data_IF_474475225706
#
_entry.id   IF_474475225706
#
_cell.length_a   1.000
_cell.length_b   1.000
_cell.length_c   1.000
_cell.angle_alpha   90.00
_cell.angle_beta   90.00
_cell.angle_gamma   90.00
#
_symmetry.space_group_name_H-M   'P 1'
#
loop_
_entity.id
_entity.type
_entity.pdbx_description
1 polymer ?
#
# COMPACT_ATOMS: atom_id res chain seq x y z
N UNK A 1 12.73 18.89 21.75
CA UNK A 1 11.82 17.68 21.51
C UNK A 1 12.94 16.77 20.23
N UNK A 2 12.48 15.88 20.25
CA UNK A 2 12.87 14.32 19.28
C UNK A 2 12.43 15.30 17.60
N UNK A 3 13.42 15.76 16.71
CA UNK A 3 13.45 16.24 15.48
C UNK A 3 12.79 14.93 14.49
N UNK A 4 13.87 14.00 14.96
CA UNK A 4 13.96 12.50 13.62
C UNK A 4 13.48 11.04 14.65
N UNK A 5 12.56 10.55 13.97
CA UNK A 5 11.83 9.59 14.61
C UNK A 5 12.21 8.38 13.74
N UNK A 6 12.10 6.96 13.82
CA UNK A 6 12.30 6.04 12.67
C UNK A 6 11.28 4.95 13.67
N UNK A 7 10.86 4.23 12.34
CA UNK A 7 10.05 2.88 13.07
C UNK A 7 10.21 1.60 11.70
N UNK A 8 10.58 0.67 12.28
CA UNK A 8 11.22 -0.35 11.15
C UNK A 8 10.35 -1.85 11.88
N UNK A 9 9.66 -2.71 11.06
CA UNK A 9 9.17 -3.90 11.90
C UNK A 9 9.59 -4.73 10.46
N UNK A 10 9.08 -6.01 10.60
CA UNK A 10 8.83 -7.02 10.18
C UNK A 10 7.73 -8.08 10.67
N UNK A 11 6.77 -8.56 9.39
CA UNK A 11 5.50 -9.27 9.56
C UNK A 11 5.53 -10.71 8.98
N UNK A 12 4.83 -11.66 9.50
CA UNK A 12 4.84 -12.66 8.24
C UNK A 12 3.93 -13.52 8.80
N UNK A 13 2.58 -13.52 7.28
CA UNK A 13 1.12 -14.27 7.82
C UNK A 13 1.72 -15.40 7.06
N UNK A 14 1.43 -16.70 7.63
CA UNK A 14 0.63 -17.85 6.76
C UNK A 14 -0.84 -17.99 6.70
N UNK A 15 -1.18 -18.25 5.24
CA UNK A 15 -2.39 -18.82 5.27
C UNK A 15 -2.66 -20.65 4.39
N UNK A 16 -3.78 -20.84 4.66
CA UNK A 16 -3.91 -22.10 3.18
C UNK A 16 -5.28 -21.61 3.08
N UNK A 17 -5.28 -21.84 1.00
CA UNK A 17 -6.63 -21.49 0.80
C UNK A 17 -6.75 -22.89 0.15
N UNK A 18 -7.95 -23.32 1.16
CA UNK A 18 -8.54 -24.83 0.33
C UNK A 18 -9.86 -25.17 -0.64
N UNK A 19 -11.00 -24.32 -0.48
CA UNK A 19 -11.90 -24.12 -1.09
C UNK A 19 -11.96 -23.16 -2.26
N UNK A 20 -11.11 -22.93 -2.84
CA UNK A 20 -11.05 -21.87 -4.36
C UNK A 20 -11.62 -23.00 -5.43
N UNK A 21 -12.77 -22.95 -5.91
CA UNK A 21 -13.27 -23.50 -7.14
C UNK A 21 -12.57 -23.56 -8.16
N UNK A 22 -11.95 -22.03 -8.45
CA UNK A 22 -11.11 -21.73 -9.60
C UNK A 22 -10.15 -20.84 -9.48
N UNK A 23 -8.80 -21.23 -9.53
CA UNK A 23 -7.37 -20.18 -9.00
C UNK A 23 -6.18 -21.36 -8.37
N UNK A 24 -5.63 -20.61 -7.22
CA UNK A 24 -4.92 -21.43 -5.95
C UNK A 24 -5.27 -22.03 -5.01
N UNK A 25 -5.17 -23.40 -4.87
CA UNK A 25 -5.07 -23.81 -3.50
C UNK A 25 -4.28 -24.34 -3.04
N UNK A 26 -3.30 -24.23 -1.57
CA UNK A 26 -2.06 -24.66 -1.66
C UNK A 26 -1.80 -23.51 -0.05
N UNK A 27 -0.61 -23.53 0.09
CA UNK A 27 0.14 -22.42 1.25
C UNK A 27 0.43 -21.18 0.73
N UNK A 28 0.24 -19.99 1.67
CA UNK A 28 0.44 -18.85 1.48
C UNK A 28 1.51 -18.40 2.24
N UNK A 29 2.88 -17.72 2.13
CA UNK A 29 3.40 -17.12 3.19
C UNK A 29 3.82 -15.60 2.44
N UNK A 30 3.49 -14.81 3.56
CA UNK A 30 3.93 -13.36 3.02
C UNK A 30 4.46 -12.94 3.80
N UNK A 31 5.69 -12.45 3.17
CA UNK A 31 6.39 -11.10 4.44
C UNK A 31 6.03 -9.90 4.21
N UNK A 32 6.48 -9.13 4.83
CA UNK A 32 6.36 -7.72 4.90
C UNK A 32 7.28 -6.83 5.78
N UNK A 33 8.10 -6.34 5.55
CA UNK A 33 9.25 -5.15 5.79
C UNK A 33 8.57 -3.83 5.36
N UNK A 34 8.60 -2.92 6.89
CA UNK A 34 8.68 -1.85 6.67
C UNK A 34 8.91 -0.79 6.96
N UNK A 35 9.36 0.43 6.94
CA UNK A 35 10.01 1.39 7.16
C UNK A 35 9.12 2.87 7.28
N UNK A 36 9.40 3.24 8.49
CA UNK A 36 9.04 5.34 8.45
C UNK A 36 9.73 5.76 9.16
N UNK A 37 10.04 7.03 8.94
CA UNK A 37 10.83 7.84 9.20
C UNK A 37 9.96 9.09 9.67
N UNK A 38 9.89 9.59 10.61
CA UNK A 38 9.25 11.16 10.95
C UNK A 38 10.61 12.74 10.62
N UNK A 39 10.15 13.61 10.60
CA UNK A 39 11.01 14.78 10.85
C UNK A 39 9.78 16.05 10.95
N UNK A 40 10.36 16.34 11.94
CA UNK A 40 9.23 17.70 12.52
C UNK A 40 9.95 18.56 12.67
N UNK A 41 10.19 19.95 12.43
CA UNK A 41 11.08 20.95 12.78
C UNK A 41 10.79 21.15 14.46
N UNK A 42 11.79 21.56 15.39
CA UNK A 42 11.87 21.53 16.28
C UNK A 42 10.60 20.41 17.14
N UNK A 43 10.81 19.25 16.79
CA UNK A 43 9.98 18.18 17.27
C UNK A 43 8.67 18.37 17.41
N UNK A 44 8.06 19.73 16.88
CA UNK A 44 6.63 19.68 16.75
C UNK A 44 6.18 19.79 15.25
N UNK A 45 5.11 18.39 14.91
CA UNK A 45 4.55 17.91 13.58
C UNK A 45 3.14 18.87 13.49
N UNK A 46 2.85 19.76 14.17
CA UNK A 46 1.71 20.51 13.97
C UNK A 46 2.44 22.04 13.03
N UNK A 47 3.89 22.16 12.96
CA UNK A 47 3.68 23.45 12.42
C UNK A 47 4.60 23.08 11.17
N UNK A 48 4.72 21.91 10.99
CA UNK A 48 5.34 21.56 9.64
C UNK A 48 6.07 19.92 9.64
N UNK A 49 6.07 19.38 8.65
CA UNK A 49 7.26 18.04 8.60
C UNK A 49 7.13 17.19 7.52
N UNK A 50 7.90 15.89 7.39
CA UNK A 50 7.87 15.39 6.28
C UNK A 50 7.88 13.96 7.14
N UNK A 51 7.26 12.78 6.35
CA UNK A 51 6.89 11.71 6.64
C UNK A 51 6.92 10.69 5.13
N UNK A 52 7.85 9.76 5.38
CA UNK A 52 8.63 8.87 4.55
C UNK A 52 8.06 7.42 4.89
N UNK A 53 7.47 6.88 4.17
CA UNK A 53 6.71 5.03 4.59
C UNK A 53 7.25 4.72 3.60
N UNK A 54 7.67 3.38 3.44
CA UNK A 54 7.53 2.13 2.91
C UNK A 54 7.45 0.84 2.76
N UNK A 55 6.66 0.03 2.37
CA UNK A 55 6.82 -1.34 2.78
C UNK A 55 7.23 -2.37 0.94
N UNK A 56 7.72 -3.08 1.76
CA UNK A 56 8.04 -4.59 0.70
C UNK A 56 7.49 -5.75 1.27
N UNK A 57 6.67 -6.54 -0.04
CA UNK A 57 5.82 -7.49 0.41
C UNK A 57 6.26 -8.59 -0.40
N UNK A 58 6.77 -9.89 0.05
CA UNK A 58 7.40 -11.14 -0.38
C UNK A 58 6.11 -12.26 -0.03
N UNK A 59 5.87 -12.22 -1.11
CA UNK A 59 4.48 -13.69 -1.18
C UNK A 59 5.03 -15.16 -1.93
N UNK A 60 5.82 -16.40 -1.16
CA UNK A 60 5.59 -17.54 -1.85
C UNK A 60 4.06 -18.84 -1.63
N UNK A 61 4.10 -19.39 -2.34
CA UNK A 61 2.69 -20.17 -2.87
C UNK A 61 3.36 -20.77 -3.32
N UNK A 62 2.88 -22.56 -2.80
CA UNK A 62 2.56 -23.89 -3.23
C UNK A 62 1.97 -24.38 -2.85
N UNK A 63 1.57 -25.32 -3.82
CA UNK A 63 -0.02 -26.13 -4.02
C UNK A 63 -0.45 -26.30 -5.53
N UNK A 64 -1.71 -25.88 -5.83
CA UNK A 64 -2.26 -26.52 -6.62
C UNK A 64 -2.95 -25.57 -7.78
N UNK A 65 -2.88 -25.18 -9.09
CA UNK A 65 -3.57 -24.24 -9.93
C UNK A 65 -4.84 -25.59 -10.37
N UNK A 66 -6.34 -24.50 -10.02
CA UNK A 66 -7.32 -25.41 -10.35
C UNK A 66 -7.97 -24.22 -11.38
N UNK A 67 -8.85 -25.31 -12.38
CA UNK A 67 -9.40 -24.38 -13.51
C UNK A 67 -10.35 -25.12 -13.39
N UNK A 68 -11.70 -24.35 -13.08
CA UNK A 68 -13.05 -24.77 -13.05
C UNK A 68 -13.99 -25.29 -13.70
N UNK A 69 -13.46 -24.68 -14.88
CA UNK A 69 -14.08 -25.33 -16.21
C UNK A 69 -13.85 -26.41 -17.04
N UNK A 70 -12.16 -26.67 -16.70
CA UNK A 70 -11.21 -27.80 -17.40
C UNK A 70 -10.33 -28.24 -16.54
N UNK A 71 -10.68 -29.75 -15.55
CA UNK A 71 -10.05 -29.97 -14.65
C UNK A 71 -8.78 -30.45 -15.50
N UNK A 72 -8.59 -30.64 -16.61
CA UNK A 72 -7.48 -31.04 -17.10
C UNK A 72 -6.09 -30.28 -17.17
N UNK A 73 -6.41 -28.90 -16.99
CA UNK A 73 -5.25 -27.57 -16.82
C UNK A 73 -5.31 -28.06 -15.30
N UNK A 74 -5.76 -28.75 -14.32
CA UNK A 74 -5.24 -28.77 -12.69
C UNK A 74 -3.36 -29.25 -13.00
N UNK A 75 -2.67 -28.25 -12.27
CA UNK A 75 -1.67 -28.58 -12.31
C UNK A 75 -0.65 -28.33 -10.80
N UNK A 76 0.44 -29.32 -10.14
CA UNK A 76 1.23 -28.34 -8.84
C UNK A 76 1.74 -27.21 -9.49
N UNK A 77 1.87 -26.27 -8.82
CA UNK A 77 2.22 -24.67 -9.06
C UNK A 77 2.90 -24.36 -7.81
N UNK A 78 3.69 -23.84 -8.22
CA UNK A 78 4.78 -22.64 -6.81
C UNK A 78 5.03 -21.88 -7.60
N UNK A 79 4.57 -20.60 -7.60
CA UNK A 79 5.46 -18.69 -7.37
C UNK A 79 5.47 -17.89 -6.62
N UNK A 80 6.26 -17.32 -7.03
CA UNK A 80 6.70 -15.98 -6.03
C UNK A 80 6.25 -14.79 -6.62
N UNK A 81 5.63 -13.73 -5.75
CA UNK A 81 5.20 -12.49 -6.19
C UNK A 81 5.29 -11.43 -4.97
N UNK A 82 6.11 -10.29 -5.38
CA UNK A 82 6.33 -9.38 -4.77
C UNK A 82 5.92 -7.68 -4.95
N UNK A 83 5.91 -7.06 -4.08
CA UNK A 83 4.95 -5.48 -4.67
C UNK A 83 5.96 -4.75 -3.35
N UNK A 84 6.43 -3.55 -3.73
CA UNK A 84 6.52 -2.42 -2.68
C UNK A 84 6.01 -1.23 -2.73
N UNK A 85 5.78 -0.28 -1.89
CA UNK A 85 5.47 1.29 -2.18
C UNK A 85 6.65 2.07 -1.62
N UNK A 86 6.30 3.39 -1.64
CA UNK A 86 7.42 4.32 -1.37
C UNK A 86 6.49 5.46 -1.20
N UNK A 87 5.95 5.96 -0.12
CA UNK A 87 5.04 7.21 -0.08
C UNK A 87 5.82 8.60 0.91
N UNK A 88 6.17 9.34 0.04
CA UNK A 88 6.53 10.82 0.49
C UNK A 88 5.24 12.20 0.78
N UNK A 89 4.83 12.44 2.52
CA UNK A 89 4.50 13.57 2.63
C UNK A 89 4.50 14.44 3.24
N UNK A 90 4.46 15.83 2.91
CA UNK A 90 5.31 16.88 3.30
C UNK A 90 3.79 17.68 4.14
N UNK A 91 3.87 18.20 4.79
CA UNK A 91 3.35 18.87 5.82
C UNK A 91 3.65 20.37 5.79
N UNK A 92 2.85 21.06 4.96
CA UNK A 92 3.68 22.60 5.06
C UNK A 92 3.35 23.33 6.06
N UNK A 93 2.78 23.62 6.68
CA UNK A 93 1.84 23.97 7.84
C UNK A 93 0.54 23.33 8.62
N UNK A 94 0.23 23.88 9.58
CA UNK A 94 -1.13 23.36 9.96
C UNK A 94 -2.27 22.80 9.02
N UNK A 95 -2.53 23.56 8.10
CA UNK A 95 -3.75 23.76 6.65
C UNK A 95 -3.15 22.79 5.88
N UNK A 96 -2.15 23.07 5.44
CA UNK A 96 -2.11 21.91 4.25
C UNK A 96 -0.69 20.99 4.42
N UNK A 97 -1.36 19.92 3.66
CA UNK A 97 -0.18 18.94 3.65
C UNK A 97 -0.64 18.47 1.96
N UNK A 98 0.66 17.79 0.62
CA UNK A 98 0.82 17.32 -0.18
C UNK A 98 1.78 16.01 0.11
N UNK A 99 1.42 15.06 -0.80
CA UNK A 99 1.92 13.82 -0.83
C UNK A 99 2.03 13.34 -2.55
N UNK A 100 3.29 12.32 -2.54
CA UNK A 100 3.20 11.29 -3.38
C UNK A 100 3.59 10.01 -3.06
N UNK A 101 3.10 8.71 -3.86
CA UNK A 101 3.21 7.46 -3.57
C UNK A 101 3.89 7.02 -5.32
N UNK A 102 4.48 6.22 -4.94
CA UNK A 102 5.01 5.12 -6.12
C UNK A 102 4.68 3.66 -5.55
N UNK A 103 4.05 2.85 -6.62
CA UNK A 103 3.59 1.86 -5.99
C UNK A 103 4.46 0.68 -7.12
N UNK A 104 4.56 -0.86 -6.65
CA UNK A 104 5.29 -1.40 -7.86
C UNK A 104 4.68 -2.82 -7.48
N UNK A 105 4.14 -3.42 -8.52
CA UNK A 105 4.39 -4.71 -8.03
C UNK A 105 5.14 -5.81 -9.22
N UNK A 106 6.06 -6.91 -8.63
CA UNK A 106 5.96 -7.99 -9.26
C UNK A 106 5.34 -9.22 -9.34
N UNK A 107 5.55 -9.94 -10.98
CA UNK A 107 4.79 -11.15 -10.43
C UNK A 107 5.54 -11.99 -11.12
N UNK A 108 4.57 -13.19 -10.74
CA UNK A 108 5.26 -14.64 -11.54
C UNK A 108 5.68 -14.17 -12.83
N UNK A 109 6.75 -15.03 -13.60
CA UNK A 109 7.37 -14.96 -15.05
C UNK A 109 6.67 -16.09 -15.67
N UNK A 110 6.68 -17.12 -15.05
CA UNK A 110 5.93 -18.71 -15.79
C UNK A 110 5.03 -19.11 -15.22
N UNK A 111 4.22 -20.00 -15.24
CA UNK A 111 2.93 -20.90 -14.84
C UNK A 111 1.92 -19.99 -15.42
N UNK A 112 0.30 -19.96 -14.74
CA UNK A 112 -1.12 -20.01 -14.83
C UNK A 112 -0.88 -18.14 -14.24
N UNK A 113 -0.22 -17.76 -13.70
CA UNK A 113 -0.20 -16.82 -13.09
C UNK A 113 0.93 -15.34 -14.07
N UNK A 114 1.39 -16.03 -14.41
CA UNK A 114 2.32 -15.42 -15.41
C UNK A 114 2.33 -14.15 -16.20
N UNK A 115 2.89 -12.85 -15.95
CA UNK A 115 2.79 -11.63 -16.31
C UNK A 115 4.25 -10.80 -17.00
N UNK A 116 3.54 -10.62 -17.71
CA UNK A 116 4.70 -10.03 -18.46
C UNK A 116 5.52 -8.43 -18.56
N UNK A 117 4.56 -8.15 -18.08
CA UNK A 117 4.49 -6.88 -17.05
C UNK A 117 4.55 -6.36 -15.80
N UNK A 118 4.87 -5.70 -15.37
CA UNK A 118 5.08 -5.35 -13.70
C UNK A 118 4.35 -3.94 -13.12
N UNK A 119 3.09 -4.44 -12.71
CA UNK A 119 1.99 -2.78 -12.40
C UNK A 119 2.65 -2.18 -11.80
N UNK A 120 2.21 -1.29 -12.04
CA UNK A 120 2.76 0.12 -11.21
C UNK A 120 1.67 1.44 -10.95
N UNK A 121 2.04 2.16 -9.77
CA UNK A 121 0.90 3.34 -9.63
C UNK A 121 1.78 4.72 -9.44
N UNK A 122 1.54 5.92 -10.00
CA UNK A 122 2.05 6.81 -9.08
C UNK A 122 0.52 7.69 -8.88
N UNK A 123 0.29 8.29 -7.28
CA UNK A 123 -0.76 8.68 -6.53
C UNK A 123 -0.13 10.30 -6.41
N UNK A 124 -0.56 11.01 -6.08
CA UNK A 124 -0.23 12.88 -5.94
C UNK A 124 -1.62 13.40 -5.23
N UNK A 125 -1.05 13.88 -4.00
CA UNK A 125 -2.17 14.08 -2.97
C UNK A 125 -1.81 15.61 -2.64
N UNK A 126 -2.46 16.22 -2.12
CA UNK A 126 -3.28 17.48 -1.78
C UNK A 126 -3.90 17.31 -0.53
N UNK A 127 -4.26 17.72 0.79
CA UNK A 127 -5.16 18.07 1.61
C UNK A 127 -5.09 19.30 2.39
N UNK A 128 -6.30 19.95 2.63
CA UNK A 128 -6.41 20.91 3.32
C UNK A 128 -7.34 20.81 4.11
N UNK A 129 -6.87 20.91 5.65
CA UNK A 129 -7.06 20.77 7.12
C UNK A 129 -7.64 22.41 7.91
N UNK A 130 -9.12 22.15 7.37
CA UNK A 130 -10.12 23.79 8.00
C UNK A 130 -10.10 23.46 9.47
N UNK A 131 -10.14 22.39 10.19
CA UNK A 131 -10.03 22.53 11.34
C UNK A 131 -9.46 21.14 11.98
N UNK A 132 -9.36 21.27 13.29
CA UNK A 132 -8.87 19.79 13.44
C UNK A 132 -9.86 18.64 13.36
N UNK A 133 -10.94 18.73 13.45
CA UNK A 133 -12.01 17.86 12.89
C UNK A 133 -12.36 17.25 11.77
N UNK A 134 -12.02 18.10 10.53
CA UNK A 134 -12.18 18.02 9.26
C UNK A 134 -11.23 18.17 8.37
N UNK A 135 -10.79 17.41 7.44
CA UNK A 135 -10.43 18.12 6.19
C UNK A 135 -11.08 17.45 5.10
N UNK A 136 -10.63 17.94 3.62
CA UNK A 136 -10.31 18.27 2.46
C UNK A 136 -9.47 17.37 1.71
N UNK A 137 -9.56 16.03 0.76
CA UNK A 137 -8.16 15.46 0.58
C UNK A 137 -8.86 15.55 -0.80
N UNK A 138 -7.76 16.15 -2.14
CA UNK A 138 -7.99 15.59 -3.10
C UNK A 138 -6.67 14.72 -3.90
N UNK A 139 -6.85 13.57 -4.47
CA UNK A 139 -6.15 12.81 -5.03
C UNK A 139 -6.33 12.24 -6.00
N UNK A 140 -4.83 12.41 -7.33
CA UNK A 140 -4.89 11.92 -8.50
C UNK A 140 -3.91 10.80 -8.75
N UNK A 141 -4.37 9.67 -8.58
CA UNK A 141 -3.60 8.46 -9.26
C UNK A 141 -4.10 8.39 -10.77
N UNK A 142 -2.64 7.47 -11.71
CA UNK A 142 -2.05 7.56 -12.77
C UNK A 142 -1.79 5.88 -12.42
N UNK A 143 -2.18 5.05 -13.19
CA UNK A 143 -2.25 3.48 -13.11
C UNK A 143 -1.85 2.77 -14.10
N UNK A 144 -1.02 1.97 -14.20
CA UNK A 144 -0.97 1.29 -15.46
C UNK A 144 -0.42 -0.56 -14.84
N UNK A 145 -1.84 -1.06 -14.82
CA UNK A 145 -2.60 -2.62 -14.69
C UNK A 145 -1.82 -3.37 -15.21
N UNK A 146 -1.65 -3.19 -16.26
CA UNK A 146 -0.80 -4.00 -17.49
C UNK A 146 0.09 -3.27 -18.79
N UNK A 147 0.40 -4.05 -19.73
CA UNK A 147 1.13 -3.48 -20.66
C UNK A 147 0.28 -1.88 -21.36
N UNK A 148 -0.71 -2.63 -21.57
CA UNK A 148 -1.35 -1.86 -22.63
C UNK A 148 -2.75 -0.46 -21.90
N UNK A 149 -3.61 -0.66 -20.79
CA UNK A 149 -4.57 -0.07 -20.43
C UNK A 149 -3.42 1.14 -19.48
N UNK A 150 -3.93 1.94 -19.37
CA UNK A 150 -3.96 3.19 -18.56
C UNK A 150 -4.92 3.92 -17.93
N UNK A 151 -5.38 3.39 -16.28
CA UNK A 151 -6.40 4.48 -15.73
C UNK A 151 -6.13 5.71 -14.83
N UNK A 152 -6.50 6.53 -15.26
CA UNK A 152 -6.55 7.75 -14.14
C UNK A 152 -7.55 8.44 -13.48
N UNK A 153 -7.88 7.97 -12.11
CA UNK A 153 -8.28 8.44 -11.39
C UNK A 153 -8.27 9.08 -10.28
N UNK A 154 -9.48 10.44 -9.98
CA UNK A 154 -9.72 11.36 -9.25
C UNK A 154 -10.40 11.56 -7.89
N UNK A 155 -9.48 11.26 -7.03
CA UNK A 155 -10.68 11.09 -5.76
C UNK A 155 -10.42 12.57 -4.80
N UNK A 156 -12.22 12.80 -5.03
CA UNK A 156 -12.07 13.82 -3.37
C UNK A 156 -12.57 13.41 -2.70
N UNK A 157 -11.96 13.03 -1.07
CA UNK A 157 -12.52 13.11 0.37
C UNK A 157 -12.68 13.97 0.94
N UNK A 158 -13.86 13.79 1.89
CA UNK A 158 -14.35 14.96 2.84
C UNK A 158 -14.07 13.82 4.56
N UNK A 159 -13.30 14.36 5.05
CA UNK A 159 -13.42 13.24 6.11
C UNK A 159 -13.43 14.32 7.62
N UNK A 160 -14.35 13.97 8.60
CA UNK A 160 -15.02 14.68 9.90
C UNK A 160 -14.76 13.84 11.02
N UNK A 161 -14.86 14.33 11.97
CA UNK A 161 -14.18 13.14 13.38
C UNK A 161 -15.43 14.08 14.30
N UNK A 162 -16.48 12.95 14.52
CA UNK A 162 -17.15 13.14 15.15
C UNK A 162 -16.96 12.24 16.59
N UNK A 163 -17.22 13.10 17.80
CA UNK A 163 -16.88 12.65 19.50
C UNK A 163 -16.29 13.48 20.41
N UNK A 164 -16.21 13.30 21.56
CA UNK A 164 -15.70 14.00 22.52
C UNK A 164 -14.10 13.90 22.32
N UNK A 165 -13.51 14.90 22.25
CA UNK A 165 -12.04 14.79 22.29
C UNK A 165 -11.47 13.81 23.76
N UNK A 166 -10.83 12.91 23.75
CA UNK A 166 -10.05 12.21 24.68
C UNK A 166 -9.29 13.58 24.94
N UNK A 167 -9.38 13.79 26.22
CA UNK A 167 -7.74 14.78 27.10
C UNK A 167 -6.73 14.19 26.66
N UNK A 168 -5.85 14.97 25.92
CA UNK A 168 -4.05 14.54 25.35
C UNK A 168 -3.70 14.57 26.73
N UNK A 169 -3.33 13.01 27.55
CA UNK A 169 -2.17 13.18 28.42
C UNK A 169 -0.96 13.57 27.72
N UNK A 170 -0.44 14.80 28.55
CA UNK A 170 0.68 15.27 28.12
C UNK A 170 1.81 13.89 28.67
#
# INVERSE_FOLDING_TARGET
GIENSWLAGVSVLKSQTDGAEDGFRGDETLWIADATWKWAPGGNTKDGGIQLRSEYFWEDRDGLYVDALDPAFNQPWSGQRSGAYVEGVWRINRLWETGYRYDKLWGDNEGPYASTFDPYRHTLMAAWRNSEFSMIRLQVSHDKPNGTDTDNTVTLQYQTSLGAHGAHKF
#
